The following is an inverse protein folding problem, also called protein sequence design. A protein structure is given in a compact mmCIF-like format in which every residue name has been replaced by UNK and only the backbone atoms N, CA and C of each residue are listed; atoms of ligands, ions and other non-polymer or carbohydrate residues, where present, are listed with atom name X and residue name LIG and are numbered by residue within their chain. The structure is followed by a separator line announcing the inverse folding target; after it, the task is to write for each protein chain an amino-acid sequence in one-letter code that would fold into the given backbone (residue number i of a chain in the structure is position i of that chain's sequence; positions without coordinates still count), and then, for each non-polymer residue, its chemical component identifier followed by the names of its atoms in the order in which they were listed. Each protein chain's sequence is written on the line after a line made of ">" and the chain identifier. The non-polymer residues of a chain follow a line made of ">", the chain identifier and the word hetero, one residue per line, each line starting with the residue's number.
data_IF_967640012552
#
_entry.id   IF_967640012552
#
_cell.length_a   1.000
_cell.length_b   1.000
_cell.length_c   1.000
_cell.angle_alpha   90.00
_cell.angle_beta   90.00
_cell.angle_gamma   90.00
#
_symmetry.space_group_name_H-M   'P 1'
#
loop_
_entity.id
_entity.type
_entity.pdbx_description
1 polymer ?
#
# COMPACT_ATOMS: atom_id res chain seq x y z
N UNK A 1 25.03 -15.65 -18.49
CA UNK A 1 24.44 -14.99 -17.57
C UNK A 1 22.74 -15.57 -18.44
N UNK A 2 21.78 -16.38 -17.68
CA UNK A 2 20.65 -16.18 -18.90
C UNK A 2 19.98 -15.09 -18.89
N UNK A 3 19.28 -14.96 -20.31
CA UNK A 3 18.70 -13.57 -20.41
C UNK A 3 17.29 -13.41 -19.37
N UNK A 4 16.50 -12.44 -18.84
CA UNK A 4 15.71 -12.35 -18.59
C UNK A 4 14.35 -13.15 -18.86
N UNK A 5 13.42 -13.72 -19.10
CA UNK A 5 12.43 -14.40 -19.27
C UNK A 5 10.94 -12.70 -19.80
N UNK A 6 10.52 -12.80 -20.83
CA UNK A 6 9.77 -11.69 -20.98
C UNK A 6 8.83 -11.61 -20.36
N UNK A 7 8.70 -10.60 -19.78
CA UNK A 7 7.29 -10.05 -19.04
C UNK A 7 6.02 -9.67 -19.67
N UNK A 8 6.00 -9.26 -21.08
CA UNK A 8 5.11 -9.20 -21.83
C UNK A 8 3.54 -9.80 -21.45
N UNK A 9 3.99 -10.92 -21.16
CA UNK A 9 2.50 -12.17 -20.89
C UNK A 9 1.91 -11.50 -19.77
N UNK A 10 2.02 -10.95 -18.84
CA UNK A 10 1.77 -10.65 -17.40
C UNK A 10 1.32 -9.04 -17.69
N UNK A 11 2.22 -7.97 -18.43
CA UNK A 11 1.86 -6.79 -19.05
C UNK A 11 0.75 -6.17 -19.83
N UNK A 12 0.21 -7.51 -20.65
CA UNK A 12 -0.32 -6.72 -21.75
C UNK A 12 -1.01 -7.61 -22.16
N UNK A 13 -2.81 -7.43 -22.20
CA UNK A 13 -3.47 -8.48 -22.71
C UNK A 13 -3.28 -9.09 -24.02
N UNK A 14 -2.75 -10.36 -24.48
CA UNK A 14 -2.23 -10.74 -25.58
C UNK A 14 -3.25 -10.35 -26.90
N UNK A 15 -2.44 -10.38 -27.58
CA UNK A 15 -3.67 -9.47 -29.20
C UNK A 15 -4.75 -10.87 -29.35
N UNK A 16 -4.60 -12.30 -28.98
CA UNK A 16 -5.60 -12.95 -29.35
C UNK A 16 -6.22 -13.26 -28.01
N UNK A 17 -6.40 -12.29 -27.06
CA UNK A 17 -6.80 -12.71 -25.80
C UNK A 17 -8.13 -11.30 -26.15
N UNK A 18 -7.25 -10.24 -26.40
CA UNK A 18 -8.03 -9.36 -26.89
C UNK A 18 -9.07 -9.60 -27.83
N UNK A 19 -8.72 -10.22 -29.21
CA UNK A 19 -9.70 -10.67 -30.18
C UNK A 19 -10.97 -11.25 -29.37
N UNK A 20 -10.73 -12.48 -28.67
CA UNK A 20 -11.34 -13.69 -28.11
C UNK A 20 -12.64 -12.75 -27.19
N UNK A 21 -11.76 -12.00 -26.38
CA UNK A 21 -12.82 -11.06 -25.53
C UNK A 21 -14.04 -10.47 -26.14
N UNK A 22 -13.13 -9.52 -27.48
CA UNK A 22 -13.86 -8.66 -27.80
C UNK A 22 -15.15 -9.45 -28.78
N UNK A 23 -14.87 -10.63 -28.85
CA UNK A 23 -15.79 -11.49 -29.82
C UNK A 23 -16.78 -11.85 -28.87
N UNK A 24 -16.57 -11.90 -27.58
CA UNK A 24 -18.31 -12.41 -26.23
C UNK A 24 -19.05 -12.10 -26.91
N UNK A 25 -20.41 -12.68 -27.13
CA UNK A 25 -21.64 -12.12 -27.06
C UNK A 25 -22.19 -10.72 -26.44
N UNK A 26 -22.65 -9.96 -26.94
CA UNK A 26 -22.97 -8.45 -25.42
C UNK A 26 -24.62 -8.03 -25.96
N UNK A 27 -24.63 -7.80 -25.21
CA UNK A 27 -26.27 -7.17 -26.02
C UNK A 27 -26.22 -6.06 -24.22
N UNK A 28 -26.14 -4.57 -24.87
CA UNK A 28 -26.30 -3.70 -23.88
C UNK A 28 -27.75 -3.71 -23.48
N UNK A 29 -28.22 -3.89 -24.16
CA UNK A 29 -29.96 -3.38 -23.59
C UNK A 29 -30.48 -4.50 -22.29
N UNK A 30 -29.82 -5.79 -22.58
CA UNK A 30 -30.54 -6.62 -21.72
C UNK A 30 -29.66 -7.27 -20.50
N UNK A 31 -27.96 -7.22 -20.99
CA UNK A 31 -27.18 -7.78 -20.04
C UNK A 31 -26.86 -6.78 -19.29
N UNK A 32 -26.92 -6.83 -17.99
CA UNK A 32 -26.87 -6.15 -16.45
C UNK A 32 -25.75 -7.06 -15.27
N UNK A 33 -25.63 -6.52 -14.77
CA UNK A 33 -25.41 -6.69 -13.61
C UNK A 33 -26.76 -6.58 -12.23
N UNK A 34 -26.55 -7.26 -11.75
CA UNK A 34 -26.99 -7.80 -10.18
C UNK A 34 -26.57 -7.90 -9.09
N UNK A 35 -26.69 -7.51 -7.84
CA UNK A 35 -26.74 -7.41 -6.65
C UNK A 35 -26.64 -9.01 -6.01
N UNK A 36 -24.97 -10.07 -5.43
CA UNK A 36 -25.36 -11.10 -4.76
C UNK A 36 -24.37 -11.00 -3.80
N UNK A 37 -24.96 -12.16 -2.98
CA UNK A 37 -24.29 -11.83 -1.60
C UNK A 37 -22.79 -12.59 -1.60
N UNK A 38 -22.53 -13.40 -2.59
CA UNK A 38 -21.44 -14.48 -2.42
C UNK A 38 -20.31 -13.78 -3.42
N UNK A 39 -20.79 -13.56 -4.86
CA UNK A 39 -20.14 -13.18 -5.94
C UNK A 39 -20.20 -11.40 -5.69
N UNK A 40 -20.65 -10.89 -5.19
CA UNK A 40 -20.97 -9.41 -4.95
C UNK A 40 -22.21 -8.80 -5.71
N UNK A 41 -21.73 -8.97 -7.66
CA UNK A 41 -22.36 -8.49 -8.75
C UNK A 41 -22.42 -10.55 -9.25
N UNK A 42 -23.91 -10.25 -9.80
CA UNK A 42 -23.56 -11.29 -11.25
C UNK A 42 -24.08 -10.41 -12.71
N UNK A 43 -23.53 -11.67 -13.71
CA UNK A 43 -23.90 -11.07 -15.06
C UNK A 43 -25.38 -11.74 -15.16
N UNK A 44 -26.35 -11.60 -15.32
CA UNK A 44 -27.84 -11.73 -15.61
C UNK A 44 -28.08 -10.89 -17.08
N UNK A 45 -29.09 -11.56 -17.69
CA UNK A 45 -29.91 -11.36 -18.78
C UNK A 45 -31.35 -10.94 -18.38
N UNK A 46 -31.96 -9.68 -18.66
CA UNK A 46 -33.43 -8.87 -18.44
C UNK A 46 -33.93 -9.79 -19.49
N UNK A 47 -35.58 -10.63 -18.81
CA UNK A 47 -36.27 -10.98 -19.11
C UNK A 47 -37.23 -10.46 -18.96
N UNK A 48 -37.75 -9.17 -18.17
CA UNK A 48 -39.41 -8.77 -18.53
C UNK A 48 -38.63 -7.65 -17.38
N UNK A 49 -39.49 -6.55 -17.74
CA UNK A 49 -39.79 -5.40 -16.80
C UNK A 49 -40.92 -4.95 -17.11
N UNK A 50 -41.94 -4.79 -15.34
CA UNK A 50 -43.18 -4.51 -15.26
C UNK A 50 -42.75 -3.38 -14.04
N UNK A 51 -43.22 -2.10 -14.67
CA UNK A 51 -43.17 -1.20 -13.85
C UNK A 51 -41.16 -0.67 -13.46
N UNK A 52 -41.36 -0.40 -12.17
CA UNK A 52 -40.28 -0.48 -11.67
C UNK A 52 -39.29 -1.72 -11.17
N UNK A 53 -39.97 -2.49 -11.61
CA UNK A 53 -39.06 -4.52 -11.20
C UNK A 53 -38.92 -4.90 -12.75
N UNK A 54 -37.56 -5.44 -12.35
CA UNK A 54 -36.82 -5.76 -13.51
C UNK A 54 -36.13 -7.55 -13.16
N UNK A 55 -37.12 -8.28 -13.52
CA UNK A 55 -36.80 -9.86 -13.70
C UNK A 55 -35.52 -10.13 -14.96
N UNK A 56 -34.46 -10.52 -13.95
CA UNK A 56 -33.40 -10.80 -14.70
C UNK A 56 -33.07 -12.38 -14.02
N UNK A 57 -32.68 -12.97 -15.49
CA UNK A 57 -32.26 -14.55 -15.70
C UNK A 57 -30.68 -14.04 -15.24
N UNK A 58 -30.18 -14.94 -14.20
CA UNK A 58 -28.81 -14.99 -13.43
C UNK A 58 -27.87 -16.10 -14.11
N UNK A 59 -28.63 -16.98 -14.80
CA UNK A 59 -27.84 -17.92 -15.31
C UNK A 59 -27.91 -19.54 -14.27
N UNK A 60 -28.06 -20.52 -14.65
CA UNK A 60 -27.78 -21.37 -13.64
C UNK A 60 -29.43 -21.64 -13.28
N UNK A 61 -30.47 -21.59 -13.83
CA UNK A 61 -31.71 -21.61 -13.59
C UNK A 61 -32.59 -20.50 -12.69
N UNK A 62 -31.61 -19.51 -12.18
CA UNK A 62 -31.69 -18.45 -10.89
C UNK A 62 -32.34 -17.28 -11.79
N UNK A 63 -33.76 -17.00 -11.65
CA UNK A 63 -34.11 -15.66 -12.05
C UNK A 63 -34.53 -14.92 -10.68
N UNK A 64 -33.94 -13.30 -10.43
CA UNK A 64 -34.29 -12.77 -10.15
C UNK A 64 -35.34 -11.62 -10.14
N UNK A 65 -35.83 -11.33 -9.53
CA UNK A 65 -36.62 -9.43 -9.72
C UNK A 65 -36.57 -8.75 -8.63
N UNK A 66 -35.99 -7.70 -9.53
CA UNK A 66 -34.92 -6.43 -8.11
C UNK A 66 -35.75 -5.26 -8.93
N UNK A 67 -35.87 -4.28 -8.04
CA UNK A 67 -36.09 -2.89 -8.89
C UNK A 67 -34.80 -2.28 -9.59
N UNK A 68 -35.61 -1.31 -10.51
CA UNK A 68 -34.62 -1.30 -11.74
C UNK A 68 -33.09 -0.25 -11.10
N UNK A 69 -33.49 0.82 -9.91
CA UNK A 69 -32.30 1.06 -9.11
C UNK A 69 -30.70 0.34 -8.61
N UNK A 70 -31.43 -1.13 -8.42
CA UNK A 70 -30.28 -1.86 -8.20
C UNK A 70 -30.05 -2.59 -9.63
N UNK A 71 -30.15 -2.01 -10.65
CA UNK A 71 -29.52 -3.26 -11.59
C UNK A 71 -28.57 -2.42 -12.12
N UNK A 72 -27.07 -2.46 -12.38
CA UNK A 72 -26.39 -1.64 -13.37
C UNK A 72 -25.76 -2.10 -14.50
N UNK A 73 -25.66 -1.32 -15.35
CA UNK A 73 -25.54 -1.24 -17.05
C UNK A 73 -23.91 -2.49 -16.96
N UNK A 74 -23.72 -3.08 -18.08
CA UNK A 74 -22.35 -4.00 -18.39
C UNK A 74 -21.73 -3.47 -19.50
N UNK A 75 -20.63 -3.11 -19.14
CA UNK A 75 -19.68 -2.58 -20.40
C UNK A 75 -19.49 -3.09 -21.09
N UNK A 76 -19.30 -2.96 -22.54
CA UNK A 76 -19.06 -3.49 -23.49
C UNK A 76 -17.81 -4.55 -23.39
N UNK A 77 -17.65 -5.79 -24.31
CA UNK A 77 -16.48 -6.66 -24.13
C UNK A 77 -15.10 -5.89 -24.56
N UNK A 78 -15.25 -4.46 -25.37
CA UNK A 78 -13.64 -3.90 -26.01
C UNK A 78 -13.17 -3.14 -24.53
N UNK A 79 -13.78 -3.21 -23.62
CA UNK A 79 -13.11 -2.89 -22.14
C UNK A 79 -12.63 -3.79 -21.22
N UNK A 80 -12.39 -5.11 -21.46
CA UNK A 80 -12.81 -5.74 -20.71
C UNK A 80 -10.63 -6.20 -20.16
N UNK A 81 -10.38 -5.99 -19.29
CA UNK A 81 -9.27 -6.28 -18.47
C UNK A 81 -8.80 -4.76 -18.95
N UNK A 82 -9.35 -3.78 -18.98
CA UNK A 82 -8.92 -2.50 -19.12
C UNK A 82 -7.98 -2.20 -18.17
N UNK A 83 -7.04 -1.54 -18.31
CA UNK A 83 -5.56 -0.59 -17.63
C UNK A 83 -5.93 0.37 -16.89
N UNK A 84 -6.86 1.00 -17.39
CA UNK A 84 -7.75 2.44 -17.06
C UNK A 84 -8.67 2.26 -17.06
N UNK A 85 -9.58 2.39 -15.46
CA UNK A 85 -10.72 1.98 -15.27
C UNK A 85 -11.87 3.20 -15.20
N UNK A 86 -10.93 4.42 -15.94
CA UNK A 86 -11.46 5.58 -16.12
C UNK A 86 -12.13 5.57 -17.14
N UNK A 87 -11.64 4.88 -18.15
CA UNK A 87 -11.85 4.31 -19.36
C UNK A 87 -12.99 3.97 -20.11
N UNK A 88 -14.03 3.20 -18.84
CA UNK A 88 -15.00 2.47 -19.01
C UNK A 88 -16.05 3.74 -19.11
N UNK A 89 -17.25 2.78 -20.01
CA UNK A 89 -18.47 3.33 -20.42
C UNK A 89 -19.07 3.62 -19.03
N UNK A 90 -19.34 2.59 -18.35
CA UNK A 90 -20.05 2.67 -17.51
C UNK A 90 -19.29 2.42 -16.36
N UNK A 91 -18.67 3.40 -15.68
CA UNK A 91 -18.09 3.21 -14.45
C UNK A 91 -18.83 3.17 -13.06
N UNK A 92 -19.67 1.67 -12.78
CA UNK A 92 -20.15 1.65 -11.73
C UNK A 92 -19.60 0.55 -10.93
N UNK A 93 -19.82 0.27 -9.16
CA UNK A 93 -19.36 -0.40 -8.37
C UNK A 93 -19.11 -2.08 -9.26
N UNK A 94 -20.10 -2.42 -9.49
CA UNK A 94 -20.12 -4.07 -10.48
C UNK A 94 -19.41 -3.79 -11.46
N UNK A 95 -19.07 -2.90 -12.52
CA UNK A 95 -17.75 -2.53 -13.47
C UNK A 95 -16.76 -2.89 -13.28
N UNK A 96 -16.24 -2.15 -12.30
CA UNK A 96 -14.97 -2.20 -11.31
C UNK A 96 -14.41 -3.32 -11.11
N UNK A 97 -15.26 -3.82 -10.02
CA UNK A 97 -14.76 -4.85 -9.29
C UNK A 97 -15.26 -5.96 -10.11
N UNK A 98 -15.70 -6.17 -11.33
CA UNK A 98 -15.69 -7.38 -12.44
C UNK A 98 -14.44 -7.48 -13.04
N UNK A 99 -14.06 -6.01 -13.71
CA UNK A 99 -12.77 -5.82 -14.40
C UNK A 99 -11.17 -5.74 -13.40
N UNK A 100 -11.41 -5.68 -12.29
CA UNK A 100 -10.59 -5.85 -11.09
C UNK A 100 -10.87 -7.82 -10.71
N UNK A 101 -11.59 -8.41 -10.89
CA UNK A 101 -11.84 -9.48 -10.60
C UNK A 101 -10.78 -10.60 -11.77
N UNK A 102 -11.33 -9.89 -13.20
CA UNK A 102 -10.61 -10.35 -14.10
C UNK A 102 -9.13 -10.16 -14.41
N UNK A 103 -8.71 -9.05 -14.22
CA UNK A 103 -7.22 -9.01 -13.78
C UNK A 103 -6.39 -9.65 -12.91
N UNK A 104 -7.09 -9.73 -11.80
CA UNK A 104 -6.34 -10.64 -10.67
C UNK A 104 -5.82 -11.96 -11.27
N UNK A 105 -7.32 -12.92 -11.56
CA UNK A 105 -7.29 -14.23 -12.15
C UNK A 105 -6.47 -14.67 -13.53
N UNK A 106 -6.12 -12.76 -13.83
CA UNK A 106 -5.46 -13.62 -15.44
C UNK A 106 -3.71 -12.65 -14.71
N UNK A 107 -3.48 -13.02 -13.52
CA UNK A 107 -2.00 -11.88 -12.96
C UNK A 107 -1.56 -10.91 -13.71
N UNK A 108 -2.53 -9.96 -14.03
CA UNK A 108 -2.11 -8.50 -14.54
C UNK A 108 -2.19 -7.88 -13.70
N UNK A 109 -2.94 -7.69 -12.57
CA UNK A 109 -2.65 -6.44 -11.29
C UNK A 109 -1.30 -6.39 -11.01
N UNK A 110 -0.87 -7.40 -10.90
CA UNK A 110 0.75 -7.54 -9.97
C UNK A 110 1.91 -6.62 -11.00
N UNK A 111 1.76 -5.14 -10.95
CA UNK A 111 2.61 -4.61 -12.10
C UNK A 111 4.37 -5.22 -11.69
N UNK A 112 4.64 -5.61 -12.50
CA UNK A 112 6.10 -6.08 -12.50
C UNK A 112 6.97 -4.84 -11.94
N UNK A 113 7.36 -4.90 -10.78
CA UNK A 113 7.93 -3.32 -10.66
C UNK A 113 9.72 -3.45 -10.97
N UNK A 114 10.25 -2.63 -11.77
CA UNK A 114 11.24 -3.35 -11.92
C UNK A 114 12.43 -3.40 -11.61
N UNK A 115 13.63 -4.22 -11.55
CA UNK A 115 14.36 -4.62 -10.52
C UNK A 115 15.16 -3.49 -9.86
N UNK A 116 15.24 -2.36 -10.39
CA UNK A 116 16.24 -1.10 -9.71
C UNK A 116 15.19 -0.38 -8.93
N UNK A 117 13.85 -0.50 -8.92
CA UNK A 117 12.68 0.44 -8.06
C UNK A 117 12.93 -1.01 -6.92
N UNK A 118 12.75 -2.08 -7.03
CA UNK A 118 12.99 -3.22 -5.65
C UNK A 118 14.23 -3.10 -4.76
N UNK A 119 14.16 -2.11 -3.60
CA UNK A 119 14.75 -1.97 -2.62
C UNK A 119 15.20 -3.34 -1.57
N UNK A 120 16.17 -3.28 -1.84
CA UNK A 120 16.67 -4.27 -1.17
C UNK A 120 16.29 -4.40 0.70
N UNK A 121 16.02 -5.03 1.31
CA UNK A 121 15.23 -5.37 2.64
C UNK A 121 16.61 -5.43 3.61
N UNK A 122 17.00 -5.15 4.58
CA UNK A 122 17.69 -5.54 5.88
C UNK A 122 17.36 -6.57 6.53
N UNK A 123 18.43 -7.32 6.91
CA UNK A 123 17.98 -9.00 7.57
C UNK A 123 17.29 -8.40 8.80
N UNK A 124 16.92 -9.42 9.51
CA UNK A 124 15.96 -9.19 10.89
C UNK A 124 16.83 -8.57 11.95
N UNK A 125 17.76 -9.04 11.82
CA UNK A 125 18.89 -8.44 13.14
C UNK A 125 19.30 -6.99 13.19
N UNK A 126 18.44 -6.17 12.07
CA UNK A 126 18.53 -4.93 12.16
C UNK A 126 17.08 -4.29 12.16
N UNK A 127 16.13 -5.14 12.91
CA UNK A 127 15.24 -4.63 13.12
C UNK A 127 15.24 -3.34 14.26
N UNK A 128 13.92 -2.61 14.40
CA UNK A 128 14.39 -1.36 15.21
C UNK A 128 15.46 -0.98 15.91
N UNK A 129 16.63 -1.10 14.93
CA UNK A 129 18.38 -0.34 14.85
C UNK A 129 18.22 0.96 16.01
N UNK A 130 18.57 1.10 16.99
CA UNK A 130 18.80 2.23 17.32
C UNK A 130 19.35 3.61 16.63
N UNK A 131 20.42 3.37 15.88
CA UNK A 131 21.12 3.97 14.74
C UNK A 131 21.21 3.23 13.62
N UNK A 132 20.17 4.22 12.27
CA UNK A 132 19.77 3.86 11.27
C UNK A 132 21.09 3.62 10.44
N UNK A 133 22.26 4.30 10.49
CA UNK A 133 23.38 4.30 10.21
C UNK A 133 24.04 3.16 9.48
N UNK A 134 23.75 2.02 10.95
CA UNK A 134 23.96 1.05 11.18
C UNK A 134 23.53 0.00 10.05
N UNK A 135 22.55 0.63 9.06
CA UNK A 135 21.79 -0.68 8.59
C UNK A 135 22.80 -1.14 7.52
N UNK A 136 22.38 -2.44 7.44
CA UNK A 136 23.22 -2.51 6.00
C UNK A 136 23.27 -2.22 4.40
N UNK A 137 21.35 -1.88 4.58
CA UNK A 137 20.81 -1.45 3.19
C UNK A 137 20.28 0.13 3.56
N UNK A 138 21.04 1.54 3.41
CA UNK A 138 19.96 2.85 3.95
C UNK A 138 19.50 2.74 2.42
N UNK A 139 18.09 2.26 2.48
CA UNK A 139 17.83 3.25 1.42
C UNK A 139 16.03 3.71 2.46
N UNK A 140 15.32 4.27 1.48
CA UNK A 140 14.40 4.81 1.56
C UNK A 140 13.21 3.75 2.56
N UNK A 141 12.80 2.85 2.18
CA UNK A 141 12.17 1.71 2.39
C UNK A 141 12.61 1.53 3.69
N UNK A 142 14.00 1.19 3.67
CA UNK A 142 14.60 0.56 5.41
C UNK A 142 14.68 1.52 6.15
N UNK A 143 14.93 2.94 5.99
CA UNK A 143 14.28 4.21 6.88
C UNK A 143 12.98 3.90 7.05
N UNK A 144 11.68 4.05 6.78
CA UNK A 144 10.77 4.19 6.94
C UNK A 144 10.40 3.11 7.82
N UNK A 145 10.47 1.71 7.01
CA UNK A 145 10.33 0.76 8.00
C UNK A 145 10.55 0.58 9.49
N UNK A 146 12.06 0.52 9.42
CA UNK A 146 12.86 1.15 10.84
C UNK A 146 12.32 2.01 11.87
N UNK A 147 11.80 3.27 11.32
CA UNK A 147 10.95 4.38 11.97
C UNK A 147 9.53 3.93 12.31
N UNK A 148 8.80 3.08 11.50
CA UNK A 148 7.41 2.88 11.79
C UNK A 148 7.64 1.73 12.54
N UNK A 149 8.49 0.64 12.88
CA UNK A 149 8.46 -0.62 13.76
C UNK A 149 8.66 0.12 14.82
N UNK A 150 9.68 0.96 15.20
CA UNK A 150 9.77 1.98 16.64
C UNK A 150 9.01 2.89 17.13
N UNK A 151 8.36 3.45 16.60
CA UNK A 151 7.20 4.70 16.37
C UNK A 151 5.98 3.73 17.12
N UNK A 152 5.98 2.06 16.25
CA UNK A 152 4.24 1.51 16.54
C UNK A 152 4.80 0.63 18.27
N UNK A 153 5.83 0.66 18.68
CA UNK A 153 6.49 0.36 20.07
C UNK A 153 6.94 1.17 21.26
N UNK A 154 6.44 2.44 20.79
CA UNK A 154 6.25 3.37 21.66
C UNK A 154 8.59 4.08 21.42
N UNK A 155 9.14 3.62 20.66
CA UNK A 155 10.56 4.32 20.77
C UNK A 155 10.17 6.01 20.02
N UNK A 156 10.27 6.79 20.18
CA UNK A 156 9.94 7.86 19.09
C UNK A 156 11.70 8.20 18.83
N UNK A 157 12.57 8.34 19.26
CA UNK A 157 13.88 8.83 19.41
C UNK A 157 14.72 7.76 18.58
N UNK A 158 15.38 8.06 17.27
CA UNK A 158 15.99 7.08 16.29
C UNK A 158 17.38 7.81 16.24
N UNK A 159 18.60 7.20 16.47
CA UNK A 159 19.46 8.12 15.76
C UNK A 159 19.71 7.56 14.08
N UNK A 160 20.37 8.33 13.32
CA UNK A 160 21.19 8.48 11.50
C UNK A 160 22.35 8.92 11.77
N UNK A 161 23.26 8.26 12.15
CA UNK A 161 24.69 8.66 12.13
C UNK A 161 24.63 10.10 13.08
N UNK A 162 25.00 11.15 12.59
CA UNK A 162 25.12 12.65 13.55
C UNK A 162 23.63 13.19 14.03
N UNK A 163 22.54 12.65 13.34
CA UNK A 163 21.27 12.97 13.64
C UNK A 163 20.42 12.55 14.55
N UNK A 164 19.39 13.11 15.12
CA UNK A 164 18.57 12.27 15.82
C UNK A 164 17.01 12.19 15.33
N UNK A 165 16.78 11.49 15.00
CA UNK A 165 15.28 11.77 14.30
C UNK A 165 14.06 11.44 15.17
N UNK A 166 13.14 12.40 15.77
CA UNK A 166 12.13 12.10 16.53
C UNK A 166 10.78 12.73 16.01
N UNK A 167 10.20 11.29 16.33
CA UNK A 167 8.47 11.36 15.70
C UNK A 167 7.63 11.54 16.62
N UNK A 168 7.17 12.66 16.70
CA UNK A 168 6.22 13.16 17.38
C UNK A 168 4.99 12.19 17.97
N UNK A 169 4.52 11.57 19.26
CA UNK A 169 3.49 10.73 19.68
C UNK A 169 2.46 11.48 20.02
N UNK A 170 2.25 12.57 19.50
CA UNK A 170 1.22 13.34 20.16
C UNK A 170 0.77 12.98 21.75
N UNK A 171 1.02 12.88 22.59
CA UNK A 171 1.21 11.68 23.75
C UNK A 171 2.55 12.28 24.56
N UNK A 172 2.23 12.68 25.70
CA UNK A 172 2.93 12.64 27.53
C UNK A 172 3.61 11.60 27.69
N UNK A 173 4.73 10.99 27.27
CA UNK A 173 5.34 9.83 27.78
C UNK A 173 5.98 10.30 28.97
N UNK A 174 6.24 9.81 30.18
CA UNK A 174 7.12 9.78 30.96
C UNK A 174 8.84 9.63 31.31
N UNK A 175 9.25 9.94 29.69
CA UNK A 175 10.52 10.11 29.89
C UNK A 175 11.65 11.26 29.75
N UNK A 176 10.67 12.30 30.39
CA UNK A 176 11.12 13.72 30.36
C UNK A 176 11.41 13.75 32.08
N UNK A 177 11.92 12.66 33.18
CA UNK A 177 11.52 12.41 33.94
C UNK A 177 13.14 12.72 34.84
N UNK A 178 13.09 13.51 36.26
CA UNK A 178 14.77 13.56 36.74
C UNK A 178 15.70 11.46 36.83
N UNK A 179 14.60 11.02 36.63
CA UNK A 179 15.04 9.32 36.87
C UNK A 179 15.95 9.28 35.53
N UNK A 180 15.17 9.87 34.39
CA UNK A 180 16.11 9.52 32.71
C UNK A 180 17.11 10.38 32.91
N UNK A 181 16.73 11.69 33.59
CA UNK A 181 18.00 13.00 33.47
C UNK A 181 19.35 12.14 34.29
N UNK A 182 18.98 11.29 34.89
CA UNK A 182 20.34 10.68 35.72
C UNK A 182 20.86 9.72 35.30
N UNK A 183 19.83 8.75 34.14
CA UNK A 183 20.45 7.62 33.07
C UNK A 183 21.34 7.93 32.22
N UNK A 184 21.31 8.98 31.74
CA UNK A 184 21.93 9.88 30.57
C UNK A 184 23.26 10.88 30.58
N UNK A 185 23.59 11.40 31.96
CA UNK A 185 24.30 12.29 32.07
C UNK A 185 25.78 11.45 32.24
N UNK A 186 26.55 12.01 31.67
CA UNK A 186 28.23 11.61 31.56
C UNK A 186 28.07 10.15 30.83
N UNK A 187 26.89 9.67 30.23
CA UNK A 187 27.03 8.60 29.51
C UNK A 187 27.73 8.89 28.12
N UNK A 188 28.14 7.82 27.38
CA UNK A 188 28.40 7.81 25.90
C UNK A 188 27.10 7.71 25.80
N UNK A 189 26.21 7.97 23.89
CA UNK A 189 25.55 8.14 23.05
C UNK A 189 24.88 6.46 22.73
N UNK A 190 26.20 5.30 22.54
CA UNK A 190 26.38 4.37 22.37
C UNK A 190 25.81 3.25 23.78
N UNK A 191 26.39 3.86 24.71
CA UNK A 191 25.64 3.31 26.26
C UNK A 191 24.33 3.26 26.66
N UNK A 192 23.62 3.66 26.20
CA UNK A 192 22.10 4.35 26.43
C UNK A 192 21.66 4.33 25.36
N UNK A 193 19.81 4.49 25.35
CA UNK A 193 19.06 3.97 24.13
C UNK A 193 18.99 5.40 23.78
N UNK A 194 18.66 5.72 22.35
CA UNK A 194 18.63 7.14 21.70
C UNK A 194 17.71 8.09 22.40
N UNK A 195 17.68 9.14 22.82
CA UNK A 195 17.18 10.52 23.25
C UNK A 195 17.76 11.44 23.21
N UNK A 196 17.25 13.07 23.12
CA UNK A 196 17.44 13.84 23.19
C UNK A 196 18.18 14.64 24.80
N UNK A 197 18.46 13.51 25.61
CA UNK A 197 19.61 14.12 26.74
C UNK A 197 20.73 13.33 26.66
N UNK A 198 20.62 12.33 25.85
CA UNK A 198 22.17 11.82 25.36
C UNK A 198 22.92 12.84 24.19
N UNK A 199 22.35 13.11 23.70
CA UNK A 199 22.44 14.42 22.43
C UNK A 199 23.45 15.60 23.26
N UNK A 200 22.43 16.15 24.38
CA UNK A 200 22.36 17.58 25.42
C UNK A 200 23.58 17.15 25.70
N UNK A 201 24.08 16.03 26.49
CA UNK A 201 24.73 15.63 27.12
C UNK A 201 26.32 15.53 26.67
N UNK A 202 25.98 15.43 25.46
CA UNK A 202 27.27 15.02 24.44
C UNK A 202 27.87 16.40 24.45
N UNK A 203 27.03 17.57 23.84
CA UNK A 203 27.21 18.62 23.59
C UNK A 203 27.21 19.81 25.03
N UNK A 204 26.84 19.41 26.15
CA UNK A 204 27.80 19.93 27.02
C UNK A 204 29.14 19.44 26.91
N UNK A 205 29.38 18.57 27.35
CA UNK A 205 30.41 17.55 27.07
C UNK A 205 31.67 17.85 26.52
N UNK A 206 31.00 17.99 25.19
CA UNK A 206 32.51 18.77 24.20
C UNK A 206 32.78 20.13 24.47
N UNK A 207 31.41 20.73 24.81
CA UNK A 207 31.84 22.15 25.05
C UNK A 207 32.55 22.71 26.24
N UNK A 208 32.54 21.81 27.05
CA UNK A 208 33.40 21.67 28.34
C UNK A 208 34.99 21.44 28.09
N UNK A 209 35.28 20.38 27.10
CA UNK A 209 35.99 19.59 26.43
C UNK A 209 37.25 20.66 25.57
N UNK A 210 36.82 20.53 24.94
CA UNK A 210 37.10 21.85 23.50
C UNK A 210 36.97 23.31 23.53
N UNK A 211 36.12 23.97 24.85
CA UNK A 211 36.15 25.17 25.03
C UNK A 211 35.66 26.22 23.22
N UNK A 212 34.49 25.34 22.95
CA UNK A 212 34.11 25.69 21.75
C UNK A 212 32.78 25.68 21.79
N UNK A 213 31.84 26.77 21.27
CA UNK A 213 30.76 26.98 21.22
C UNK A 213 29.65 25.62 20.67
N UNK A 214 28.42 25.65 20.88
CA UNK A 214 28.07 24.26 20.61
C UNK A 214 26.57 24.88 19.96
N UNK A 215 25.69 24.18 19.15
CA UNK A 215 24.25 24.32 18.33
C UNK A 215 23.83 22.98 18.15
N UNK A 216 22.70 23.30 19.10
CA UNK A 216 21.54 21.99 18.37
C UNK A 216 20.64 22.80 17.25
N UNK A 217 20.26 22.56 16.27
CA UNK A 217 19.25 22.80 15.29
C UNK A 217 18.29 21.71 15.08
N UNK A 218 16.84 21.95 15.35
CA UNK A 218 15.58 21.26 15.73
C UNK A 218 15.33 21.65 13.94
N UNK A 219 14.77 21.01 12.74
CA UNK A 219 14.00 21.32 11.80
C UNK A 219 12.91 20.05 12.00
#
# INVERSE_FOLDING_TARGET
>A
MAEDPDPSQYLIVSLEQKRKDQTKPYDGKKMVWVPDEKECYLLGNIESTKGDMVTVDCGKGEVRTLKKDLVQQVNPPKFEKCDDMASLTYLNDASVLHNLKERYYNHMIYKTLKKDLCQQVNPPKYEKADDMSNLTYLNDASVLYNLRARYENQLIYTYSGLFCVVINPYKRFPIYTNRVVQLYRGKRRTEVPPHLFAISDGAYTEMLTNRENQSMLIT
#
